data_IF_496926215715
#
_entry.id   IF_496926215715
#
_cell.length_a   1.000
_cell.length_b   1.000
_cell.length_c   1.000
_cell.angle_alpha   90.00
_cell.angle_beta   90.00
_cell.angle_gamma   90.00
#
_symmetry.space_group_name_H-M   'P 1'
#
loop_
_entity.id
_entity.type
_entity.pdbx_description
1 polymer ?
#
# COMPACT_ATOMS: atom_id res chain seq x y z
N UNK A 1 -15.78 4.67 0.34
CA UNK A 1 -16.15 3.25 -0.13
C UNK A 1 -14.71 2.70 0.33
N UNK A 2 -15.00 1.72 0.82
CA UNK A 2 -13.46 1.11 1.59
C UNK A 2 -13.30 -0.75 1.37
N UNK A 3 -12.70 -0.94 1.03
CA UNK A 3 -12.73 -2.81 1.42
C UNK A 3 -10.99 -3.54 1.88
N UNK A 4 -10.89 -4.51 2.28
CA UNK A 4 -9.66 -5.03 2.51
C UNK A 4 -9.22 -6.30 1.98
N UNK A 5 -8.07 -6.45 1.47
CA UNK A 5 -7.39 -7.23 1.20
C UNK A 5 -6.67 -8.16 1.62
N UNK A 6 -6.47 -9.47 1.93
CA UNK A 6 -5.23 -9.90 2.25
C UNK A 6 -4.46 -11.70 2.29
N UNK A 7 -3.51 -11.47 2.43
CA UNK A 7 -2.90 -12.78 1.98
C UNK A 7 -2.05 -13.08 2.98
N UNK A 8 -1.49 -14.61 2.64
CA UNK A 8 -1.29 -15.12 4.03
C UNK A 8 -0.30 -16.23 3.06
N UNK A 9 1.45 -16.23 3.50
CA UNK A 9 2.44 -16.65 2.93
C UNK A 9 3.42 -16.97 4.25
N UNK A 10 4.87 -17.85 3.79
CA UNK A 10 5.29 -18.16 4.79
C UNK A 10 5.28 -17.76 6.49
N UNK A 11 3.92 -18.38 7.27
CA UNK A 11 3.11 -18.21 8.46
C UNK A 11 3.20 -16.83 9.06
N UNK A 12 2.89 -15.69 7.84
CA UNK A 12 2.57 -14.78 8.42
C UNK A 12 1.51 -13.64 7.36
N UNK A 13 1.15 -12.61 7.39
CA UNK A 13 -0.04 -11.96 6.64
C UNK A 13 0.22 -10.60 6.67
N UNK A 14 -0.08 -10.21 5.22
CA UNK A 14 -0.25 -8.85 4.64
C UNK A 14 -1.27 -8.41 4.47
N UNK A 15 -2.26 -7.32 4.89
CA UNK A 15 -3.06 -6.77 5.19
C UNK A 15 -3.24 -5.25 3.53
N UNK A 16 -3.92 -5.02 2.85
CA UNK A 16 -4.50 -3.73 2.30
C UNK A 16 -5.05 -3.71 2.32
N UNK A 17 -5.77 -2.61 3.13
CA UNK A 17 -6.79 -1.54 3.60
C UNK A 17 -7.14 -0.53 2.49
N UNK A 18 -7.83 -0.64 1.18
CA UNK A 18 -7.97 0.58 0.31
C UNK A 18 -8.97 0.94 0.80
N UNK A 19 -9.51 2.23 0.80
CA UNK A 19 -10.31 3.30 0.68
C UNK A 19 -10.18 4.48 -0.56
N UNK A 20 -11.57 4.54 -0.94
CA UNK A 20 -11.80 5.94 -2.02
C UNK A 20 -12.20 7.16 -1.06
N UNK A 21 -11.56 8.10 -1.02
CA UNK A 21 -11.98 9.68 -0.78
C UNK A 21 -12.35 10.32 -2.10
N UNK A 22 -13.45 10.17 -2.49
CA UNK A 22 -13.77 10.88 -3.92
C UNK A 22 -13.11 10.06 -4.63
N UNK A 23 -12.62 10.59 -5.86
CA UNK A 23 -11.92 10.33 -6.48
C UNK A 23 -10.17 9.87 -6.13
N UNK A 24 -10.11 10.03 -5.09
CA UNK A 24 -8.88 9.89 -4.55
C UNK A 24 -8.90 8.46 -3.86
N UNK A 25 -7.10 7.53 -3.71
CA UNK A 25 -7.25 6.54 -3.36
C UNK A 25 -6.36 7.16 -1.90
N UNK A 26 -6.79 6.48 -0.64
CA UNK A 26 -5.63 5.82 1.04
C UNK A 26 -5.68 4.61 0.86
N UNK A 27 -4.69 3.72 0.58
CA UNK A 27 -4.27 2.37 0.87
C UNK A 27 -3.09 2.47 1.91
N UNK A 28 -3.81 1.62 3.04
CA UNK A 28 -2.68 0.79 3.95
C UNK A 28 -2.23 -0.25 3.73
N UNK A 29 -1.16 -0.36 3.66
CA UNK A 29 -0.49 -1.68 3.89
C UNK A 29 0.06 -1.95 5.46
N UNK A 30 -0.15 -3.16 5.74
CA UNK A 30 0.39 -2.99 7.02
C UNK A 30 0.41 -4.63 7.15
N UNK A 31 1.18 -5.58 8.30
CA UNK A 31 0.88 -7.03 8.29
C UNK A 31 2.30 -7.03 9.41
N UNK A 32 2.35 -8.24 8.91
CA UNK A 32 2.88 -9.47 10.67
C UNK A 32 2.84 -9.45 11.95
N UNK A 33 3.54 -9.25 12.91
CA UNK A 33 3.15 -9.44 14.65
C UNK A 33 2.84 -8.12 15.08
N UNK A 34 3.74 -7.19 14.17
CA UNK A 34 3.81 -5.97 15.36
C UNK A 34 3.42 -4.96 13.96
N UNK A 35 2.93 -4.79 12.95
CA UNK A 35 2.31 -3.75 12.09
C UNK A 35 2.18 -1.73 12.55
N UNK A 36 2.99 -1.69 11.42
CA UNK A 36 3.25 0.27 12.10
C UNK A 36 3.15 0.92 10.70
N UNK A 37 3.43 2.25 10.57
CA UNK A 37 4.06 3.29 9.66
C UNK A 37 5.25 3.37 9.63
N UNK A 38 5.78 2.11 8.53
CA UNK A 38 7.71 2.88 8.33
C UNK A 38 7.43 4.05 7.13
N UNK A 39 6.70 4.00 6.52
CA UNK A 39 7.17 5.12 5.76
C UNK A 39 5.27 5.54 4.98
N UNK A 40 5.42 6.82 4.09
CA UNK A 40 4.64 7.64 3.35
C UNK A 40 4.87 7.85 1.81
N UNK A 41 4.18 6.97 1.06
CA UNK A 41 4.52 6.93 -0.44
C UNK A 41 3.53 7.89 -0.66
N UNK A 42 3.12 9.36 -1.71
CA UNK A 42 2.14 10.14 -2.33
C UNK A 42 2.30 9.76 -3.58
N UNK A 43 1.30 10.13 -4.44
CA UNK A 43 1.50 9.66 -5.82
C UNK A 43 0.30 10.99 -6.25
N UNK A 44 0.95 11.77 -7.09
CA UNK A 44 0.04 13.02 -7.94
C UNK A 44 0.54 13.16 -9.05
N UNK A 45 0.14 12.59 -10.62
CA UNK A 45 1.72 12.79 -11.14
C UNK A 45 2.79 12.28 -10.85
N UNK A 46 3.50 12.76 -9.70
CA UNK A 46 4.79 12.68 -9.32
C UNK A 46 4.73 11.18 -8.16
N UNK A 47 5.64 10.90 -7.85
CA UNK A 47 5.60 10.45 -6.44
C UNK A 47 6.77 10.98 -5.62
N UNK A 48 6.49 10.82 -4.52
CA UNK A 48 6.94 11.63 -3.19
C UNK A 48 6.94 10.78 -2.24
N UNK A 49 8.23 10.59 -1.48
CA UNK A 49 8.20 9.56 -0.12
C UNK A 49 8.79 9.86 0.79
N UNK A 50 7.87 9.77 2.12
CA UNK A 50 8.48 9.83 3.64
C UNK A 50 9.10 8.29 4.16
N UNK A 51 10.14 8.31 5.00
CA UNK A 51 10.33 7.13 5.53
C UNK A 51 10.79 7.88 6.51
N UNK A 52 9.81 7.35 7.83
CA UNK A 52 9.79 7.26 9.58
C UNK A 52 11.35 6.69 9.92
N UNK A 53 11.84 6.66 11.42
CA UNK A 53 13.05 6.32 12.00
C UNK A 53 12.47 4.89 12.29
N UNK A 54 13.12 4.18 12.42
CA UNK A 54 13.09 2.67 12.91
C UNK A 54 14.01 3.14 14.65
N UNK A 55 13.25 2.09 15.22
CA UNK A 55 14.39 1.63 16.89
C UNK A 55 15.64 2.09 16.74
N UNK A 56 16.44 1.74 15.57
CA UNK A 56 18.07 1.37 15.41
C UNK A 56 18.88 2.61 14.84
N UNK A 57 17.89 3.85 14.43
CA UNK A 57 18.19 5.44 14.02
C UNK A 57 18.66 5.03 12.55
N UNK A 58 18.11 4.10 12.04
CA UNK A 58 18.09 4.29 10.76
C UNK A 58 16.73 4.46 10.37
N UNK A 59 16.25 4.45 8.66
CA UNK A 59 14.84 4.44 8.48
C UNK A 59 14.20 3.14 8.34
N UNK A 60 13.20 2.92 8.24
CA UNK A 60 12.32 2.33 7.39
C UNK A 60 12.15 1.97 6.17
N UNK A 61 11.99 0.84 5.63
CA UNK A 61 12.06 0.97 4.11
C UNK A 61 10.83 0.03 3.48
N UNK A 62 9.69 0.06 3.75
CA UNK A 62 8.79 -0.69 3.66
C UNK A 62 8.04 0.62 2.33
N UNK A 63 8.81 1.42 1.81
CA UNK A 63 8.12 2.08 0.45
C UNK A 63 8.68 0.95 -0.32
N UNK A 64 9.21 -0.15 -0.55
CA UNK A 64 9.58 -1.38 -1.60
C UNK A 64 8.56 -1.68 -1.69
N UNK A 65 7.45 -1.70 -1.03
CA UNK A 65 6.32 -2.52 -1.00
C UNK A 65 5.30 -1.96 -2.01
N UNK A 66 5.04 -0.80 -0.52
CA UNK A 66 4.52 0.74 -1.38
C UNK A 66 4.54 0.99 -3.21
N UNK A 67 5.97 0.74 -3.96
CA UNK A 67 6.22 0.88 -5.27
C UNK A 67 6.06 -0.27 -5.56
N UNK A 68 5.76 -1.06 -4.98
CA UNK A 68 5.18 -2.94 -6.13
C UNK A 68 3.66 -2.23 -6.36
N UNK A 69 2.84 -2.05 -5.34
CA UNK A 69 1.31 -1.81 -5.36
C UNK A 69 1.27 -0.33 -6.29
N UNK A 70 1.65 0.37 -6.01
CA UNK A 70 1.83 1.83 -6.70
C UNK A 70 1.95 1.75 -8.21
N UNK A 71 3.49 0.88 -8.70
CA UNK A 71 3.39 0.51 -9.90
C UNK A 71 2.45 -0.27 -10.65
N UNK A 72 1.48 -0.96 -9.87
CA UNK A 72 0.50 -1.83 -11.17
C UNK A 72 -0.71 -0.55 -10.90
N UNK A 73 -0.75 0.35 -9.81
CA UNK A 73 -2.13 0.96 -10.05
C UNK A 73 -1.75 2.34 -10.79
N UNK A 74 -0.91 2.80 -10.41
CA UNK A 74 -0.15 4.52 -11.33
C UNK A 74 -1.03 4.78 -12.49
N UNK A 75 -1.21 3.93 -13.70
CA UNK A 75 -1.48 4.22 -14.66
C UNK A 75 -3.51 4.34 -14.96
N UNK A 76 -4.10 3.59 -13.88
CA UNK A 76 -5.12 3.67 -13.68
C UNK A 76 -6.02 4.51 -12.28
N UNK A 77 -5.48 5.07 -11.44
CA UNK A 77 -6.17 5.75 -10.62
C UNK A 77 -6.47 7.13 -11.08
N UNK A 78 -7.61 7.49 -11.36
CA UNK A 78 -8.28 8.46 -11.23
C UNK A 78 -8.34 9.93 -10.83
N UNK A 79 -7.62 9.82 -9.67
CA UNK A 79 -7.20 10.96 -9.04
C UNK A 79 -5.26 10.80 -8.12
N UNK A 80 -5.93 11.38 -6.51
CA UNK A 80 -3.83 11.07 -5.93
C UNK A 80 -4.15 9.71 -5.32
N UNK A 81 -3.38 9.57 -4.89
CA UNK A 81 -2.93 8.74 -4.01
C UNK A 81 -2.02 8.51 -2.93
N UNK A 82 -2.60 7.95 -1.48
CA UNK A 82 -1.62 7.99 -0.79
C UNK A 82 -1.28 6.57 -0.20
N UNK A 83 -0.24 6.11 0.41
CA UNK A 83 -0.06 4.51 0.42
C UNK A 83 1.30 4.89 2.03
N UNK A 84 0.61 4.43 2.94
CA UNK A 84 1.30 3.67 4.38
C UNK A 84 1.79 2.56 4.13
N UNK A 85 2.81 2.23 4.49
CA UNK A 85 3.06 1.06 4.32
C UNK A 85 3.89 0.91 5.91
N UNK A 86 4.22 -0.40 6.43
CA UNK A 86 4.92 -0.75 7.69
C UNK A 86 4.11 -2.13 7.69
N UNK A 87 5.68 -3.27 7.57
CA UNK A 87 5.17 -4.92 8.13
C UNK A 87 6.09 -5.13 8.90
N UNK A 88 6.02 -5.68 9.87
CA UNK A 88 7.12 -6.00 10.97
C UNK A 88 6.85 -7.35 11.27
N UNK A 89 8.00 -8.45 10.72
CA UNK A 89 7.58 -9.36 12.24
C UNK A 89 8.88 -9.76 12.65
N UNK A 90 8.82 -10.22 13.93
CA UNK A 90 9.96 -10.45 14.74
C UNK A 90 11.05 -11.07 14.41
N UNK A 91 12.22 -11.45 13.92
CA UNK A 91 13.02 -12.20 14.06
C UNK A 91 12.96 -12.66 12.38
N UNK A 92 12.03 -11.54 11.28
CA UNK A 92 11.93 -12.52 9.83
C UNK A 92 13.36 -12.98 9.70
N UNK A 93 12.73 -14.44 8.55
CA UNK A 93 13.58 -14.75 7.93
C UNK A 93 13.56 -14.52 6.66
N UNK A 94 14.47 -15.28 6.01
CA UNK A 94 14.77 -14.46 4.36
C UNK A 94 13.94 -14.92 3.61
N UNK A 95 13.21 -16.43 3.84
CA UNK A 95 12.08 -16.74 3.18
C UNK A 95 10.13 -16.05 3.46
N UNK A 96 10.61 -15.40 4.46
CA UNK A 96 9.34 -14.50 5.02
C UNK A 96 9.58 -12.96 4.27
N UNK A 97 10.85 -12.56 3.96
CA UNK A 97 11.47 -11.31 3.35
C UNK A 97 10.99 -11.90 1.88
N UNK A 98 11.31 -12.63 1.66
CA UNK A 98 11.02 -13.20 -0.12
C UNK A 98 9.60 -13.32 -0.29
N UNK A 99 8.94 -13.67 0.07
CA UNK A 99 7.59 -13.92 0.74
C UNK A 99 6.77 -12.72 0.71
N UNK A 100 6.86 -11.51 1.33
CA UNK A 100 6.54 -9.62 0.68
C UNK A 100 6.03 -9.95 -0.36
N UNK A 101 7.37 -9.98 -1.54
CA UNK A 101 6.80 -9.62 -2.63
C UNK A 101 5.84 -9.87 -3.14
N UNK A 102 5.71 -11.43 -3.64
CA UNK A 102 4.49 -11.96 -4.54
C UNK A 102 3.56 -11.70 -3.47
N UNK A 103 3.39 -11.71 -2.17
CA UNK A 103 1.91 -11.10 -1.50
C UNK A 103 1.55 -10.14 -1.79
N UNK A 104 2.55 -8.63 -1.71
CA UNK A 104 1.94 -7.39 -2.60
C UNK A 104 1.71 -7.69 -3.87
N UNK A 105 2.66 -7.91 -4.65
CA UNK A 105 1.67 -7.91 -6.35
C UNK A 105 0.44 -8.82 -6.01
N UNK A 106 0.17 -10.31 -5.39
CA UNK A 106 -1.00 -10.26 -5.28
C UNK A 106 -2.38 -9.22 -5.26
N UNK A 107 -1.75 -8.52 -3.90
CA UNK A 107 -2.41 -7.83 -3.34
C UNK A 107 -3.13 -6.60 -4.23
N UNK A 108 -1.76 -6.06 -4.52
CA UNK A 108 -2.13 -5.20 -5.86
C UNK A 108 -3.08 -5.60 -7.01
N UNK A 109 -2.86 -6.78 -7.21
CA UNK A 109 -3.58 -7.49 -8.65
C UNK A 109 -5.24 -7.26 -8.16
N UNK A 110 -5.45 -7.77 -6.90
CA UNK A 110 -7.00 -7.86 -6.04
C UNK A 110 -7.54 -6.44 -6.26
N UNK A 111 -6.42 -4.96 -5.72
CA UNK A 111 -6.93 -3.83 -5.70
C UNK A 111 -6.82 -3.38 -7.38
N UNK A 112 -6.05 -3.87 -8.30
CA UNK A 112 -6.50 -3.61 -9.68
C UNK A 112 -7.99 -3.36 -10.32
N UNK A 113 -8.62 -5.12 -9.75
CA UNK A 113 -10.13 -5.13 -10.01
C UNK A 113 -10.70 -4.87 -9.10
N UNK A 114 -10.69 -4.43 -8.13
CA UNK A 114 -11.70 -3.46 -7.15
C UNK A 114 -11.48 -2.13 -8.18
N UNK A 115 -10.74 -1.10 -8.00
CA UNK A 115 -10.29 0.08 -8.81
C UNK A 115 -10.59 -0.32 -10.00
N UNK A 116 -10.81 -0.61 -10.93
CA UNK A 116 -11.67 -1.07 -12.39
C UNK A 116 -13.37 -1.39 -11.91
N UNK A 117 -13.75 -1.34 -11.01
CA UNK A 117 -14.83 -1.65 -11.12
C UNK A 117 -15.71 -0.54 -10.40
N UNK A 118 -15.33 0.59 -9.91
CA UNK A 118 -15.48 2.19 -9.32
C UNK A 118 -15.61 2.61 -9.92
N UNK A 119 -17.02 3.00 -10.11
CA UNK A 119 -17.81 4.09 -10.59
C UNK A 119 -17.38 5.44 -9.91
N UNK A 120 -16.90 6.46 -10.84
CA UNK A 120 -16.43 7.98 -10.67
C UNK A 120 -17.37 8.82 -10.12
N UNK A 121 -17.02 9.58 -8.68
CA UNK A 121 -17.33 10.99 -8.43
C UNK A 121 -17.70 11.98 -9.21
N UNK A 122 -18.64 12.82 -8.90
CA UNK A 122 -18.56 14.39 -9.82
C UNK A 122 -17.37 14.66 -9.36
N UNK A 123 -16.86 15.77 -10.30
CA UNK A 123 -15.75 16.54 -10.29
C UNK A 123 -16.91 18.07 -9.54
N UNK A 124 -15.52 18.69 -8.98
CA UNK A 124 -16.01 19.97 -8.50
C UNK A 124 -16.27 21.32 -9.50
N UNK A 125 -17.16 21.81 -8.42
CA UNK A 125 -18.03 22.99 -9.71
C UNK A 125 -17.19 24.01 -9.33
N UNK A 126 -16.13 24.94 -9.59
CA UNK A 126 -15.34 26.13 -9.55
C UNK A 126 -16.32 27.38 -10.42
N UNK A 127 -16.76 28.63 -9.34
CA UNK A 127 -17.02 29.81 -9.80
C UNK A 127 -16.15 30.90 -10.41
#
# INVERSE_FOLDING_TARGET
MSKLFTIKKADYEITLKAEWIGNDLLLCLYGGDTPHIGTVTTFSGDTQLQRFPSHDGRFHKDDVLAKILLGRIQSIIPGNCVITAGVHVDHISKEQIEASFPMTEELADELVLWISDHELTKEPLYK
#
